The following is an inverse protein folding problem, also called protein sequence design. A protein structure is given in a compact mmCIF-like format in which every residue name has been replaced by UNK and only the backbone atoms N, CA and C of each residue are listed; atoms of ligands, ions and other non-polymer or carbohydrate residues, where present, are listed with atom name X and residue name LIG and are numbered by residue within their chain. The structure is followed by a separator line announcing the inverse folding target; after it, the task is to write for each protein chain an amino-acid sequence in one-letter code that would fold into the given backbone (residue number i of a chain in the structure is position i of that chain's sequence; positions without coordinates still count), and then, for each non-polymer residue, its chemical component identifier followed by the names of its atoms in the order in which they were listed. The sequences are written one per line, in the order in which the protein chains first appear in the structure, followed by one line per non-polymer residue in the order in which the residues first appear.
data_IF_112114973854
#
_entry.id   IF_112114973854
#
_cell.length_a   1.000
_cell.length_b   1.000
_cell.length_c   1.000
_cell.angle_alpha   90.00
_cell.angle_beta   90.00
_cell.angle_gamma   90.00
#
_symmetry.space_group_name_H-M   'P 1'
#
loop_
_entity.id
_entity.type
_entity.pdbx_description
1 polymer ?
#
# COMPACT_ATOMS: atom_id res chain seq x y z
N UNK A 1 -35.73 3.80 32.87
CA UNK A 1 -34.98 2.55 33.38
C UNK A 1 -33.34 2.87 33.74
N UNK A 2 -33.41 2.86 35.14
CA UNK A 2 -31.63 3.09 35.34
C UNK A 2 -30.68 1.98 34.56
N UNK A 3 -29.40 2.56 33.83
CA UNK A 3 -28.76 1.67 33.58
C UNK A 3 -27.20 1.41 34.41
N UNK A 4 -27.59 0.25 34.49
CA UNK A 4 -26.31 -0.34 35.49
C UNK A 4 -24.94 0.45 35.77
N UNK A 5 -24.39 0.81 36.88
CA UNK A 5 -23.10 1.42 36.84
C UNK A 5 -21.99 0.82 35.84
N UNK A 6 -21.35 1.47 34.75
CA UNK A 6 -21.16 0.76 33.43
C UNK A 6 -20.18 0.69 34.02
N UNK A 7 -18.69 -0.55 33.84
CA UNK A 7 -17.22 -0.94 34.52
C UNK A 7 -16.30 0.11 33.89
N UNK A 8 -15.39 0.67 34.64
CA UNK A 8 -14.60 1.54 34.24
C UNK A 8 -14.05 0.86 33.38
N UNK A 9 -13.60 1.42 31.65
CA UNK A 9 -12.70 0.79 30.74
C UNK A 9 -11.19 1.48 31.15
N UNK A 10 -10.44 0.72 31.44
CA UNK A 10 -8.71 1.20 31.17
C UNK A 10 -8.28 1.41 29.42
N UNK A 11 -7.82 2.74 29.53
CA UNK A 11 -7.24 2.73 28.33
C UNK A 11 -5.65 2.92 28.75
N UNK A 12 -4.46 2.26 27.85
CA UNK A 12 -3.43 1.91 28.02
C UNK A 12 -2.66 2.64 27.12
N UNK A 13 -2.06 3.96 27.29
CA UNK A 13 -1.58 4.29 26.27
C UNK A 13 0.16 3.62 26.31
N UNK A 14 0.78 3.45 25.25
CA UNK A 14 2.18 3.52 25.75
C UNK A 14 3.17 4.77 24.47
N UNK A 15 4.28 5.05 24.81
CA UNK A 15 5.25 5.79 24.09
C UNK A 15 6.32 5.22 24.16
N UNK A 16 7.36 5.74 23.00
CA UNK A 16 8.29 4.63 22.96
C UNK A 16 9.16 5.73 22.00
N UNK A 17 9.90 6.24 22.48
CA UNK A 17 10.78 7.21 21.66
C UNK A 17 12.73 7.41 21.99
N UNK A 18 13.07 5.99 21.44
CA UNK A 18 13.99 5.28 21.33
C UNK A 18 15.00 6.52 20.67
N UNK A 19 16.33 5.96 21.32
CA UNK A 19 17.51 6.70 20.90
C UNK A 19 18.15 6.57 19.74
N UNK A 20 18.08 7.33 19.08
CA UNK A 20 18.88 7.45 16.99
C UNK A 20 17.34 7.53 16.51
N UNK A 21 16.21 7.61 16.92
CA UNK A 21 14.87 7.97 15.55
C UNK A 21 14.89 9.36 15.50
N UNK A 22 14.16 10.06 14.88
CA UNK A 22 13.65 11.34 14.96
C UNK A 22 12.45 11.41 16.66
N UNK A 23 12.73 12.63 17.15
CA UNK A 23 11.68 12.44 18.42
C UNK A 23 10.51 12.77 17.71
N UNK A 24 9.79 12.15 18.53
CA UNK A 24 8.40 12.30 18.36
C UNK A 24 7.52 12.94 19.41
N UNK A 25 6.68 14.19 19.38
CA UNK A 25 6.03 14.79 20.56
C UNK A 25 5.05 13.71 21.19
N UNK A 26 5.30 12.79 21.56
CA UNK A 26 4.49 11.80 22.31
C UNK A 26 3.36 12.40 23.59
N UNK A 27 4.13 13.35 23.92
CA UNK A 27 3.18 14.14 25.55
C UNK A 27 2.22 15.20 24.72
N UNK A 28 1.99 15.48 23.64
CA UNK A 28 1.25 16.09 23.06
C UNK A 28 -0.21 15.07 22.57
N UNK A 29 0.16 14.14 22.33
CA UNK A 29 -0.78 13.07 22.05
C UNK A 29 -1.42 12.58 23.08
N UNK A 30 -1.16 12.21 24.18
CA UNK A 30 -1.37 11.32 25.52
C UNK A 30 -1.87 12.57 26.38
N UNK A 31 -1.67 14.15 26.07
CA UNK A 31 -2.48 15.29 26.40
C UNK A 31 -3.44 15.44 25.74
N UNK A 32 -3.47 14.92 24.44
CA UNK A 32 -5.20 15.76 23.31
C UNK A 32 -6.16 14.47 24.02
N UNK A 33 -5.38 13.23 24.00
CA UNK A 33 -6.45 12.34 24.55
C UNK A 33 -6.92 12.94 25.90
N UNK A 34 -6.71 12.93 27.04
CA UNK A 34 -6.38 12.90 28.38
C UNK A 34 -7.59 14.04 28.06
N UNK A 35 -7.12 15.45 27.22
CA UNK A 35 -8.40 16.41 27.40
C UNK A 35 -9.43 16.40 26.64
N UNK A 36 -9.58 15.05 25.59
CA UNK A 36 -10.85 14.71 24.73
C UNK A 36 -11.60 13.80 25.76
N UNK A 37 -10.93 12.99 26.51
CA UNK A 37 -11.95 12.51 27.40
C UNK A 37 -12.40 12.98 28.80
N UNK A 38 -11.80 13.84 29.35
CA UNK A 38 -11.99 14.25 30.15
C UNK A 38 -13.42 16.03 30.26
N UNK A 39 -13.42 16.21 28.77
CA UNK A 39 -14.42 17.03 28.19
C UNK A 39 -15.77 16.05 27.59
N UNK A 40 -15.53 14.53 28.10
CA UNK A 40 -16.52 14.11 27.15
C UNK A 40 -17.89 13.92 28.15
N UNK A 41 -18.65 13.30 27.39
CA UNK A 41 -19.88 13.53 28.43
C UNK A 41 -20.19 11.93 29.51
N UNK A 42 -19.41 11.20 29.10
CA UNK A 42 -18.98 9.72 29.54
C UNK A 42 -17.94 9.72 30.24
N UNK A 43 -16.91 10.73 30.86
CA UNK A 43 -15.61 10.92 31.59
C UNK A 43 -15.48 10.01 32.17
N UNK A 44 -16.47 9.84 33.47
CA UNK A 44 -16.21 8.97 34.24
C UNK A 44 -16.40 7.18 34.09
N UNK A 45 -16.63 6.94 32.51
CA UNK A 45 -16.09 5.62 32.26
C UNK A 45 -14.76 5.13 31.60
N UNK A 46 -13.90 6.15 31.31
CA UNK A 46 -12.74 6.01 31.45
C UNK A 46 -11.48 6.07 32.28
N UNK A 47 -10.90 5.30 32.11
CA UNK A 47 -9.29 5.28 32.78
C UNK A 47 -8.21 5.59 32.08
N UNK A 48 -7.65 6.66 31.65
CA UNK A 48 -6.63 6.82 31.32
C UNK A 48 -5.07 6.31 31.55
N UNK A 49 -4.35 5.10 31.53
CA UNK A 49 -2.92 5.06 31.91
C UNK A 49 -1.93 5.10 31.19
N UNK A 50 -0.87 5.79 31.43
CA UNK A 50 0.48 6.28 30.54
C UNK A 50 1.71 5.50 31.19
N UNK A 51 2.15 4.78 30.15
CA UNK A 51 3.38 3.94 30.30
C UNK A 51 4.55 4.87 29.44
N UNK A 52 5.61 4.95 29.68
CA UNK A 52 6.84 6.05 28.88
C UNK A 52 7.80 5.64 28.68
N UNK A 53 8.84 5.42 27.63
CA UNK A 53 10.16 4.65 27.41
C UNK A 53 9.65 2.86 27.62
N UNK A 54 8.79 2.45 27.22
CA UNK A 54 8.43 1.35 26.83
C UNK A 54 9.38 0.86 25.85
N UNK A 55 9.91 -0.76 27.12
CA UNK A 55 10.50 -1.63 26.44
C UNK A 55 10.03 -2.69 26.25
N UNK A 56 10.08 -3.49 25.26
CA UNK A 56 9.29 -4.92 25.44
C UNK A 56 8.72 -5.93 26.60
N UNK A 57 9.59 -6.06 27.79
CA UNK A 57 9.30 -6.14 28.75
C UNK A 57 8.16 -5.26 29.77
N UNK A 58 8.33 -4.12 29.18
CA UNK A 58 7.86 -3.06 30.02
C UNK A 58 6.23 -3.11 29.49
N UNK A 59 6.07 -3.10 28.16
CA UNK A 59 5.16 -3.45 27.18
C UNK A 59 4.01 -4.51 27.96
N UNK A 60 4.64 -5.63 28.14
CA UNK A 60 4.63 -6.93 28.49
C UNK A 60 3.86 -7.20 29.78
N UNK A 61 4.49 -6.06 30.56
CA UNK A 61 4.48 -6.00 32.14
C UNK A 61 3.22 -5.28 32.30
N UNK A 62 3.12 -3.89 31.81
CA UNK A 62 2.08 -2.87 32.03
C UNK A 62 0.94 -3.44 31.38
N UNK A 63 0.57 -4.28 30.26
CA UNK A 63 -0.18 -5.14 29.82
C UNK A 63 -0.74 -5.74 30.40
N UNK A 64 0.00 -6.70 31.41
CA UNK A 64 -0.80 -7.87 32.07
C UNK A 64 -1.06 -7.32 33.82
N UNK A 65 -0.52 -5.80 33.79
CA UNK A 65 -0.71 -5.51 35.41
C UNK A 65 -2.27 -4.71 35.69
N UNK A 66 -2.12 -3.61 34.27
CA UNK A 66 -3.20 -2.97 34.10
C UNK A 66 -4.93 -4.03 33.03
N UNK A 67 -4.72 -4.33 33.00
CA UNK A 67 -5.57 -5.31 32.43
C UNK A 67 -6.22 -4.62 31.28
N UNK A 68 -6.23 -3.61 30.43
CA UNK A 68 -6.76 -2.28 29.88
C UNK A 68 -7.53 -3.38 28.83
N UNK A 69 -8.62 -2.48 28.28
CA UNK A 69 -9.76 -2.86 27.38
C UNK A 69 -9.29 -2.21 26.08
N UNK A 70 -8.58 -0.76 26.51
CA UNK A 70 -8.19 -0.16 24.92
C UNK A 70 -6.60 -0.13 25.39
N UNK A 71 -5.66 -0.75 24.14
CA UNK A 71 -4.38 -0.33 24.37
C UNK A 71 -4.07 0.48 23.10
N UNK A 72 -2.98 1.96 23.14
CA UNK A 72 -2.69 2.64 22.52
C UNK A 72 -1.36 2.75 21.95
N UNK A 73 -0.62 2.43 21.07
CA UNK A 73 0.59 2.98 20.97
C UNK A 73 1.39 4.03 20.43
N UNK A 74 1.43 4.52 20.46
CA UNK A 74 2.33 5.65 19.80
C UNK A 74 3.84 5.79 20.03
N UNK A 75 4.70 5.68 18.49
CA UNK A 75 5.94 5.36 18.23
C UNK A 75 6.38 5.56 16.84
N UNK A 76 7.60 5.06 17.05
CA UNK A 76 8.02 4.35 15.33
C UNK A 76 7.09 3.03 15.32
N UNK A 77 7.57 2.89 13.75
CA UNK A 77 7.41 1.61 12.95
C UNK A 77 7.75 1.48 11.71
N UNK A 78 8.59 0.03 11.23
CA UNK A 78 9.15 -0.16 10.46
C UNK A 78 8.70 -1.02 9.58
N UNK A 79 7.30 -1.13 9.33
CA UNK A 79 6.64 -2.28 8.37
C UNK A 79 6.71 -3.62 9.10
N UNK A 80 7.18 -4.51 7.89
CA UNK A 80 7.80 -5.72 8.56
C UNK A 80 8.72 -5.65 9.92
N UNK A 81 9.67 -4.66 9.40
CA UNK A 81 10.76 -4.66 10.92
C UNK A 81 9.81 -4.74 12.17
N UNK A 82 8.76 -4.02 12.19
CA UNK A 82 7.95 -4.05 13.15
C UNK A 82 7.61 -2.94 14.23
N UNK A 83 7.26 -2.99 15.57
CA UNK A 83 7.09 -1.56 16.03
C UNK A 83 8.35 -1.31 16.89
N UNK A 84 9.25 -0.02 16.94
CA UNK A 84 10.10 0.49 17.64
C UNK A 84 9.79 0.48 19.10
N UNK A 85 10.74 -0.38 19.98
CA UNK A 85 10.19 0.22 21.25
C UNK A 85 11.70 0.46 21.94
N UNK A 86 12.19 0.88 23.31
CA UNK A 86 12.99 1.18 23.91
C UNK A 86 13.69 0.06 24.20
N UNK A 87 15.16 -0.30 24.23
CA UNK A 87 15.93 -1.28 24.89
C UNK A 87 16.44 -0.85 26.47
N UNK A 88 16.78 -1.71 27.14
CA UNK A 88 17.43 -1.24 28.21
C UNK A 88 18.61 -0.35 28.34
N UNK A 89 19.18 0.06 26.92
CA UNK A 89 20.22 1.35 27.15
C UNK A 89 19.19 2.52 26.04
N UNK A 90 18.29 2.18 26.25
CA UNK A 90 17.27 3.35 25.32
C UNK A 90 17.50 3.59 23.98
N UNK A 91 18.24 2.10 23.17
CA UNK A 91 18.40 2.14 22.08
C UNK A 91 16.82 1.74 21.27
N UNK A 92 16.92 1.43 19.77
CA UNK A 92 15.48 0.99 19.23
C UNK A 92 15.86 -0.37 19.49
N UNK A 93 14.55 -1.33 19.80
CA UNK A 93 14.59 -2.35 19.80
C UNK A 93 13.19 -2.78 19.16
N UNK A 94 13.34 -3.49 17.71
CA UNK A 94 12.00 -4.17 17.15
C UNK A 94 11.33 -5.06 17.31
N UNK A 95 10.09 -4.96 17.81
CA UNK A 95 9.62 -5.99 17.96
C UNK A 95 8.01 -6.06 17.13
N UNK A 96 8.30 -7.45 16.50
CA UNK A 96 8.47 -7.94 14.85
C UNK A 96 6.53 -8.35 15.88
N UNK A 97 5.75 -8.16 14.46
CA UNK A 97 4.43 -8.46 14.00
C UNK A 97 4.00 -9.82 14.88
N UNK A 98 4.55 -11.30 14.88
CA UNK A 98 4.53 -12.35 15.74
C UNK A 98 4.43 -12.41 17.13
N UNK A 99 5.21 -11.78 17.10
CA UNK A 99 5.82 -11.05 18.84
C UNK A 99 4.53 -10.59 19.60
N UNK A 100 4.07 -9.37 18.71
CA UNK A 100 3.04 -8.61 19.51
C UNK A 100 1.65 -9.56 19.15
N UNK A 101 1.55 -10.11 18.42
CA UNK A 101 0.47 -11.55 18.09
C UNK A 101 0.03 -12.36 19.54
N UNK A 102 1.08 -13.17 19.85
CA UNK A 102 1.51 -13.30 21.03
C UNK A 102 0.83 -13.22 21.96
N UNK A 103 1.42 -11.99 22.73
CA UNK A 103 1.28 -11.19 23.70
C UNK A 103 -0.44 -10.84 23.60
N UNK A 104 -1.19 -10.36 22.58
CA UNK A 104 -2.32 -9.63 22.82
C UNK A 104 -3.12 -10.85 22.65
N UNK A 105 -2.78 -12.48 22.24
CA UNK A 105 -3.50 -13.65 22.18
C UNK A 105 -3.28 -13.89 24.00
N UNK A 106 -2.84 -13.52 25.06
CA UNK A 106 -2.58 -14.11 26.59
C UNK A 106 -3.43 -12.78 26.89
N UNK A 107 -3.96 -11.91 26.07
CA UNK A 107 -5.16 -10.86 27.14
C UNK A 107 -6.29 -11.31 26.60
N UNK A 108 -6.57 -12.06 25.82
CA UNK A 108 -8.13 -12.43 25.61
C UNK A 108 -8.22 -14.00 25.68
N UNK A 109 -7.96 -14.41 26.81
CA UNK A 109 -7.90 -15.89 27.01
C UNK A 109 -9.04 -15.96 27.60
N UNK A 110 -9.48 -17.22 27.76
CA UNK A 110 -10.53 -18.17 28.26
C UNK A 110 -11.06 -17.26 29.94
N UNK A 111 -11.70 -16.84 30.18
CA UNK A 111 -11.70 -16.19 31.93
C UNK A 111 -10.86 -14.74 32.32
N UNK A 112 -10.55 -14.51 30.99
CA UNK A 112 -10.00 -13.08 31.19
C UNK A 112 -11.28 -12.01 31.83
N UNK A 113 -11.52 -11.07 32.71
CA UNK A 113 -12.34 -10.55 32.99
C UNK A 113 -12.80 -9.16 32.48
N UNK A 114 -11.42 -8.57 31.80
CA UNK A 114 -11.42 -7.64 31.16
C UNK A 114 -10.74 -7.88 29.88
N UNK A 115 -11.02 -8.75 29.01
CA UNK A 115 -10.20 -8.75 27.44
C UNK A 115 -10.13 -7.40 26.49
N UNK A 116 -9.24 -7.69 26.02
CA UNK A 116 -8.71 -6.23 24.97
C UNK A 116 -9.75 -6.32 24.12
N UNK A 117 -10.22 -5.20 23.78
CA UNK A 117 -11.48 -5.13 23.35
C UNK A 117 -10.46 -4.27 21.26
N UNK A 118 -10.06 -3.21 21.92
CA UNK A 118 -9.00 -2.50 20.75
C UNK A 118 -7.72 -2.35 21.37
N UNK A 119 -6.82 -2.36 19.77
CA UNK A 119 -5.47 -1.86 19.88
C UNK A 119 -5.19 -0.90 18.50
N UNK A 120 -4.41 0.12 19.11
CA UNK A 120 -4.88 1.43 18.13
C UNK A 120 -2.84 1.32 17.97
N UNK A 121 -1.98 1.49 16.72
CA UNK A 121 -1.03 1.41 16.84
C UNK A 121 -0.48 2.42 15.53
N UNK A 122 -0.73 3.70 16.54
CA UNK A 122 -0.43 4.95 15.99
C UNK A 122 1.27 5.00 15.86
N UNK A 123 1.57 4.49 14.83
CA UNK A 123 3.28 4.14 14.25
C UNK A 123 3.22 3.97 12.82
N UNK A 124 4.03 4.26 12.13
CA UNK A 124 4.28 4.44 10.68
C UNK A 124 4.32 2.88 9.53
N UNK A 125 3.26 2.44 8.73
CA UNK A 125 3.51 1.72 8.43
C UNK A 125 3.06 -0.01 9.32
N UNK A 126 2.10 0.32 10.39
CA UNK A 126 2.19 -0.75 11.21
C UNK A 126 0.45 -1.46 10.97
N UNK A 127 -0.05 -1.51 9.94
CA UNK A 127 -1.12 -2.49 9.05
C UNK A 127 -0.85 -3.41 9.18
N UNK A 128 0.47 -4.05 8.80
CA UNK A 128 1.37 -5.29 9.07
C UNK A 128 1.21 -5.88 10.92
N UNK A 129 1.20 -5.63 11.74
CA UNK A 129 1.32 -6.03 12.94
C UNK A 129 -0.01 -5.93 13.56
N UNK A 130 -0.89 -4.71 13.21
CA UNK A 130 -2.72 -4.48 13.21
C UNK A 130 -3.36 -5.75 12.74
N UNK A 131 -2.68 -6.24 11.67
CA UNK A 131 -3.24 -7.83 11.04
C UNK A 131 -2.87 -8.97 11.66
N UNK A 132 -2.01 -9.15 12.08
CA UNK A 132 -1.75 -10.12 12.98
C UNK A 132 -2.07 -9.80 14.69
N UNK A 133 -2.27 -8.89 15.09
CA UNK A 133 -3.14 -8.96 16.50
C UNK A 133 -4.54 -9.71 16.15
N UNK A 134 -5.01 -8.69 15.03
CA UNK A 134 -6.27 -8.64 14.47
C UNK A 134 -6.98 -10.47 14.55
N UNK A 135 -6.18 -11.21 14.59
CA UNK A 135 -6.40 -13.11 14.53
C UNK A 135 -6.79 -12.88 15.92
N UNK A 136 -6.59 -12.22 17.05
CA UNK A 136 -7.03 -12.23 18.29
C UNK A 136 -8.40 -11.42 19.37
N UNK A 137 -7.57 -10.42 18.73
CA UNK A 137 -8.16 -9.05 19.27
C UNK A 137 -9.93 -8.74 18.23
N UNK A 138 -10.77 -7.95 18.53
CA UNK A 138 -11.96 -7.67 17.81
C UNK A 138 -11.65 -6.54 17.08
N UNK A 139 -11.14 -5.70 17.64
CA UNK A 139 -10.41 -4.32 16.85
C UNK A 139 -9.18 -3.73 16.68
N UNK A 140 -8.58 -3.88 15.74
CA UNK A 140 -7.01 -2.89 15.83
C UNK A 140 -6.91 -2.01 14.62
N UNK A 141 -6.64 -0.99 14.75
CA UNK A 141 -6.20 0.35 13.92
C UNK A 141 -4.68 0.04 14.02
N UNK A 142 -4.10 0.06 12.54
CA UNK A 142 -3.01 0.42 12.12
C UNK A 142 -2.58 1.73 10.94
N UNK A 143 -1.59 1.88 10.75
CA UNK A 143 -1.40 2.68 9.58
C UNK A 143 -0.70 2.11 8.52
N UNK A 144 -1.51 2.40 7.48
CA UNK A 144 -0.86 1.54 6.08
C UNK A 144 0.33 2.08 5.30
N UNK A 145 0.58 3.02 5.62
CA UNK A 145 1.43 4.39 5.28
C UNK A 145 2.36 4.57 6.23
N UNK A 146 3.38 5.57 6.21
CA UNK A 146 4.08 7.00 7.21
C UNK A 146 2.62 7.83 7.36
N UNK A 147 2.93 8.07 8.77
CA UNK A 147 1.83 8.79 9.42
C UNK A 147 2.37 9.86 9.79
N UNK A 148 2.26 11.58 9.62
CA UNK A 148 2.53 13.18 10.45
C UNK A 148 2.29 12.79 11.45
N UNK A 149 2.86 13.35 12.59
CA UNK A 149 2.43 13.79 14.52
C UNK A 149 1.06 14.72 14.31
N UNK A 150 0.95 15.46 13.04
CA UNK A 150 -0.30 16.19 13.33
C UNK A 150 -1.81 15.34 13.14
N UNK A 151 -1.40 14.17 11.67
CA UNK A 151 -2.33 13.44 11.70
C UNK A 151 -2.39 12.41 12.63
N UNK A 152 -1.79 11.90 13.19
CA UNK A 152 -1.71 10.61 14.63
C UNK A 152 -2.50 11.72 15.66
N UNK A 153 -1.74 12.76 15.87
CA UNK A 153 -2.42 13.48 17.12
C UNK A 153 -4.09 13.69 16.87
N UNK A 154 -4.82 14.32 15.37
CA UNK A 154 -6.01 14.70 15.19
C UNK A 154 -6.60 12.97 14.91
N UNK A 155 -6.75 12.22 14.74
CA UNK A 155 -7.09 10.66 14.31
C UNK A 155 -7.11 10.71 16.19
N UNK A 156 -6.41 10.24 17.05
CA UNK A 156 -6.56 10.24 18.16
C UNK A 156 -7.11 11.03 18.94
N UNK A 157 -7.11 12.85 18.91
CA UNK A 157 -8.29 13.44 19.68
C UNK A 157 -9.62 13.01 18.85
N UNK A 158 -9.94 12.74 17.51
CA UNK A 158 -10.96 12.61 17.14
C UNK A 158 -11.83 11.51 17.17
N UNK A 159 -10.86 9.59 17.40
CA UNK A 159 -10.78 8.49 18.08
C UNK A 159 -11.93 9.01 19.62
N UNK A 160 -10.96 9.27 20.63
CA UNK A 160 -11.29 9.31 22.07
C UNK A 160 -12.63 10.12 21.92
N UNK A 161 -12.46 11.29 21.70
CA UNK A 161 -13.78 12.39 21.47
C UNK A 161 -14.93 11.56 21.07
N UNK A 162 -14.99 10.86 20.03
CA UNK A 162 -16.40 9.95 19.88
C UNK A 162 -16.23 8.75 20.61
N UNK A 163 -15.15 8.16 21.15
CA UNK A 163 -15.44 7.07 22.36
C UNK A 163 -15.84 7.94 23.72
N UNK A 164 -15.63 8.89 24.17
CA UNK A 164 -16.13 9.55 25.24
C UNK A 164 -17.40 10.25 25.43
N UNK A 165 -17.79 10.53 24.04
CA UNK A 165 -18.99 10.48 23.60
C UNK A 165 -20.22 9.36 23.86
N UNK A 166 -19.76 7.96 23.61
CA UNK A 166 -20.42 6.72 23.66
C UNK A 166 -20.57 6.21 22.42
N UNK A 167 -19.75 6.35 21.42
CA UNK A 167 -19.76 5.48 19.84
C UNK A 167 -19.48 4.36 19.73
N UNK A 168 -19.49 3.69 19.41
CA UNK A 168 -18.86 1.95 19.23
C UNK A 168 -17.16 2.56 18.36
N UNK A 169 -16.47 1.58 18.85
CA UNK A 169 -15.38 1.65 17.68
C UNK A 169 -15.12 1.45 16.43
N UNK A 170 -15.85 1.13 15.43
CA UNK A 170 -15.89 1.38 14.25
C UNK A 170 -16.38 2.71 13.70
N UNK A 171 -17.30 3.21 15.17
CA UNK A 171 -17.91 5.24 14.68
C UNK A 171 -16.34 5.73 15.18
N UNK A 172 -16.46 5.44 16.12
CA UNK A 172 -14.80 6.69 16.72
C UNK A 172 -13.70 6.22 15.88
N UNK A 173 -13.54 5.14 14.61
CA UNK A 173 -12.75 5.33 14.14
C UNK A 173 -12.83 6.15 13.04
N UNK A 174 -14.31 6.37 12.36
CA UNK A 174 -14.72 7.12 11.26
C UNK A 174 -14.51 8.61 11.76
N UNK A 175 -14.51 9.04 13.06
CA UNK A 175 -14.63 10.19 13.55
C UNK A 175 -13.13 10.50 13.62
N UNK A 176 -12.36 9.77 14.27
CA UNK A 176 -10.73 10.15 13.82
C UNK A 176 -10.24 10.34 12.44
N UNK A 177 -10.70 9.43 11.52
CA UNK A 177 -10.37 9.95 10.04
C UNK A 177 -11.10 11.11 9.83
N UNK A 178 -12.33 11.60 9.89
CA UNK A 178 -13.04 12.60 9.70
C UNK A 178 -12.14 13.85 9.95
N UNK A 179 -11.66 13.93 11.52
CA UNK A 179 -10.92 14.41 12.23
C UNK A 179 -9.38 14.87 11.71
N UNK A 180 -8.75 14.01 10.57
CA UNK A 180 -7.77 14.64 9.93
C UNK A 180 -8.24 15.07 8.60
N UNK A 181 -9.70 14.29 8.28
CA UNK A 181 -9.66 15.13 7.04
C UNK A 181 -10.20 16.98 6.99
N UNK A 182 -10.87 17.06 8.35
CA UNK A 182 -11.37 18.43 8.47
C UNK A 182 -10.33 19.25 8.67
N UNK A 183 -9.06 18.96 9.13
CA UNK A 183 -7.92 19.71 9.46
C UNK A 183 -7.36 20.08 8.16
N UNK A 184 -7.82 19.33 6.98
CA UNK A 184 -6.64 19.63 5.77
C UNK A 184 -5.86 18.48 5.50
N UNK A 185 -5.80 17.10 6.51
CA UNK A 185 -4.41 16.79 6.60
C UNK A 185 -4.77 15.73 5.13
N UNK A 186 -3.77 15.12 4.60
CA UNK A 186 -3.91 14.19 2.95
C UNK A 186 -3.59 12.99 3.80
N UNK A 187 -4.33 12.43 5.00
CA UNK A 187 -3.73 11.55 5.53
C UNK A 187 -4.34 10.75 6.49
N UNK A 188 -5.80 11.00 5.93
CA UNK A 188 -7.07 10.99 6.42
C UNK A 188 -7.52 9.46 6.22
N UNK A 189 -6.95 8.74 5.42
CA UNK A 189 -7.06 7.63 4.52
C UNK A 189 -5.84 6.20 4.85
N UNK A 190 -4.93 6.93 6.32
CA UNK A 190 -3.93 6.36 6.29
C UNK A 190 -4.10 5.34 7.52
N UNK A 191 -4.76 5.88 8.75
CA UNK A 191 -6.27 4.67 9.35
C UNK A 191 -6.44 3.58 8.90
N UNK A 192 -6.23 2.49 9.59
CA UNK A 192 -6.87 1.28 8.98
C UNK A 192 -7.33 0.61 10.05
N UNK A 193 -8.89 0.29 10.32
CA UNK A 193 -9.89 -0.38 11.05
C UNK A 193 -9.50 -2.03 10.09
N UNK A 194 -9.21 -2.73 11.17
CA UNK A 194 -9.16 -4.37 10.91
C UNK A 194 -9.71 -5.09 12.13
N UNK A 195 -10.92 -5.88 11.44
CA UNK A 195 -11.93 -6.67 12.51
C UNK A 195 -11.06 -8.12 12.79
N UNK A 196 -11.92 -8.59 14.03
CA UNK A 196 -11.66 -10.20 13.96
C UNK A 196 -11.88 -11.04 13.26
N UNK A 197 -13.60 -10.82 12.48
CA UNK A 197 -14.20 -11.91 11.42
C UNK A 197 -13.30 -11.33 9.94
N UNK A 198 -12.64 -10.31 10.01
CA UNK A 198 -12.05 -10.30 8.57
C UNK A 198 -10.59 -10.94 8.44
N UNK A 199 -10.02 -11.25 10.06
CA UNK A 199 -8.91 -11.88 10.04
C UNK A 199 -8.87 -13.40 9.68
N UNK A 200 -9.81 -13.89 9.83
CA UNK A 200 -10.12 -15.10 10.07
C UNK A 200 -11.32 -15.77 8.99
N UNK A 201 -10.65 -15.50 7.33
CA UNK A 201 -11.16 -16.47 6.13
C UNK A 201 -9.76 -17.05 5.51
N UNK A 202 -9.44 -17.64 6.52
CA UNK A 202 -8.32 -18.86 6.99
C UNK A 202 -8.77 -20.51 7.93
N UNK A 203 -9.68 -21.15 7.53
CA UNK A 203 -9.23 -22.64 8.43
C UNK A 203 -10.55 -22.64 9.29
N UNK A 204 -11.85 -23.55 8.16
CA UNK A 204 -12.09 -25.13 8.16
C UNK A 204 -13.08 -25.24 9.11
N UNK A 205 -13.74 -26.64 8.65
CA UNK A 205 -14.76 -27.85 9.32
C UNK A 205 -16.42 -26.67 9.29
N UNK A 206 -17.20 -27.84 8.27
CA UNK A 206 -18.49 -27.57 8.27
C UNK A 206 -19.35 -28.34 9.34
N UNK A 207 -20.44 -28.10 9.35
CA UNK A 207 -21.83 -28.81 9.74
C UNK A 207 -22.75 -28.73 8.33
N UNK A 208 -22.94 -29.73 7.82
CA UNK A 208 -24.33 -30.07 7.20
C UNK A 208 -25.35 -30.17 7.59
N UNK A 209 -26.51 -29.34 7.15
CA UNK A 209 -27.59 -29.98 7.14
C UNK A 209 -28.16 -30.82 6.23
N UNK A 210 -28.66 -31.89 6.39
CA UNK A 210 -29.39 -32.75 5.40
C UNK A 210 -30.69 -31.99 4.66
N UNK A 211 -31.20 -32.41 3.26
CA UNK A 211 -31.91 -31.68 2.78
C UNK A 211 -33.50 -31.87 3.08
N UNK A 212 -34.08 -30.18 2.89
CA UNK A 212 -35.39 -30.38 2.64
C UNK A 212 -35.93 -30.49 1.22
N UNK A 213 -36.94 -31.49 1.07
CA UNK A 213 -37.76 -31.26 -0.28
C UNK A 213 -38.02 -30.56 -0.64
N UNK A 214 -37.34 -30.12 -1.91
CA UNK A 214 -38.53 -29.47 -2.93
C UNK A 214 -39.59 -30.14 -3.70
N UNK A 215 -40.87 -29.83 -3.42
CA UNK A 215 -42.04 -30.44 -4.52
C UNK A 215 -41.85 -29.40 -5.38
N UNK A 216 -41.32 -29.78 -6.56
CA UNK A 216 -42.32 -29.19 -8.27
C UNK A 216 -42.88 -27.71 -8.25
N UNK A 217 -41.90 -27.32 -9.44
CA UNK A 217 -42.66 -26.51 -10.88
C UNK A 217 -41.43 -26.65 -12.19
N UNK A 218 -42.39 -26.80 -13.34
CA UNK A 218 -42.52 -27.39 -14.37
C UNK A 218 -41.40 -27.13 -15.34
N UNK A 219 -41.10 -27.76 -16.24
CA UNK A 219 -41.07 -27.20 -17.79
C UNK A 219 -40.04 -26.70 -17.80
N UNK A 220 -38.51 -26.26 -18.78
CA UNK A 220 -38.38 -25.99 -20.19
C UNK A 220 -37.51 -27.30 -21.17
N UNK A 221 -37.73 -27.86 -22.00
CA UNK A 221 -37.27 -28.99 -22.67
C UNK A 221 -35.45 -28.63 -23.45
N UNK A 222 -35.08 -29.93 -23.79
CA UNK A 222 -33.77 -30.00 -23.75
C UNK A 222 -33.04 -29.59 -25.52
N UNK A 223 -32.05 -29.26 -25.46
CA UNK A 223 -30.90 -29.12 -26.50
C UNK A 223 -30.38 -30.13 -26.31
N UNK A 224 -29.68 -30.55 -27.57
CA UNK A 224 -28.77 -31.91 -28.10
C UNK A 224 -27.45 -31.95 -27.36
N UNK A 225 -27.19 -33.12 -27.29
CA UNK A 225 -25.77 -33.04 -26.18
C UNK A 225 -24.46 -32.60 -27.26
N UNK A 226 -23.74 -32.30 -27.00
CA UNK A 226 -22.40 -32.39 -27.32
C UNK A 226 -21.56 -33.51 -28.08
N UNK A 227 -20.43 -33.95 -28.40
CA UNK A 227 -20.01 -34.99 -28.56
C UNK A 227 -19.06 -35.09 -27.76
N UNK A 228 -18.31 -36.50 -27.00
CA UNK A 228 -17.67 -37.16 -25.96
C UNK A 228 -16.53 -36.97 -26.65
N UNK A 229 -15.24 -36.14 -26.57
CA UNK A 229 -14.45 -36.20 -26.78
C UNK A 229 -13.36 -37.53 -25.51
N UNK A 230 -13.76 -38.69 -25.73
CA UNK A 230 -13.04 -39.62 -25.17
C UNK A 230 -11.35 -39.63 -25.27
N UNK A 231 -10.80 -38.95 -24.53
CA UNK A 231 -8.71 -39.51 -24.67
C UNK A 231 -8.49 -38.97 -23.03
N UNK A 232 -7.24 -39.58 -22.33
CA UNK A 232 -6.76 -39.82 -21.24
C UNK A 232 -6.22 -38.15 -20.68
N UNK A 233 -6.61 -37.44 -20.21
CA UNK A 233 -5.98 -35.72 -19.52
C UNK A 233 -5.50 -37.02 -18.45
N UNK A 234 -3.98 -36.85 -18.45
CA UNK A 234 -3.51 -36.80 -17.49
C UNK A 234 -3.48 -35.39 -16.76
N UNK A 235 -3.23 -35.17 -15.65
CA UNK A 235 -3.19 -34.07 -14.91
C UNK A 235 -2.00 -33.60 -14.84
N UNK A 236 -1.69 -32.54 -15.99
CA UNK A 236 -0.40 -31.82 -15.65
C UNK A 236 -0.83 -30.60 -14.12
N UNK A 237 0.49 -30.69 -13.25
CA UNK A 237 0.12 -30.34 -11.76
C UNK A 237 0.12 -28.79 -12.36
N UNK A 238 -0.92 -28.41 -12.12
CA UNK A 238 -1.19 -26.99 -12.00
C UNK A 238 -0.37 -25.83 -10.91
N UNK A 239 0.72 -26.11 -11.30
CA UNK A 239 1.76 -24.82 -10.05
C UNK A 239 1.23 -23.93 -9.56
N UNK A 240 0.51 -23.31 -8.39
CA UNK A 240 0.19 -22.35 -7.61
C UNK A 240 0.72 -21.39 -7.83
N UNK A 241 0.90 -20.16 -7.98
CA UNK A 241 1.71 -18.73 -8.44
C UNK A 241 0.96 -18.24 -6.98
N UNK A 242 1.86 -18.55 -5.54
CA UNK A 242 1.13 -17.48 -4.30
C UNK A 242 1.51 -15.95 -4.75
N UNK A 243 0.44 -15.03 -4.24
CA UNK A 243 -0.05 -13.88 -4.79
C UNK A 243 0.52 -12.92 -3.72
N UNK A 244 2.37 -13.08 -4.30
CA UNK A 244 3.26 -11.81 -3.72
C UNK A 244 3.55 -11.45 -5.56
N UNK A 245 3.79 -10.47 -5.44
CA UNK A 245 4.08 -9.79 -6.71
C UNK A 245 3.27 -9.59 -8.09
N UNK A 246 3.78 -9.17 -9.26
CA UNK A 246 3.41 -8.89 -10.64
C UNK A 246 2.57 -10.17 -11.25
N UNK A 247 1.11 -10.12 -11.44
CA UNK A 247 0.44 -11.47 -11.71
C UNK A 247 0.89 -11.96 -13.47
N UNK A 248 1.72 -12.91 -13.75
CA UNK A 248 2.27 -13.31 -15.15
C UNK A 248 0.89 -13.52 -15.72
N UNK A 249 1.52 -12.88 -17.02
CA UNK A 249 1.02 -12.71 -18.44
C UNK A 249 -0.75 -14.03 -18.99
N UNK A 250 0.12 -15.26 -18.40
CA UNK A 250 -1.02 -16.49 -18.60
C UNK A 250 -1.50 -16.44 -17.49
N UNK A 251 -1.86 -15.85 -16.40
CA UNK A 251 -2.62 -15.89 -15.16
C UNK A 251 -4.16 -16.02 -15.29
N UNK A 252 -4.79 -16.95 -15.34
CA UNK A 252 -6.18 -17.02 -15.30
C UNK A 252 -6.74 -16.34 -14.16
N UNK A 253 -5.92 -16.06 -13.03
CA UNK A 253 -6.95 -15.27 -11.83
C UNK A 253 -6.45 -13.61 -12.09
N UNK A 254 -5.66 -13.15 -13.03
CA UNK A 254 -6.10 -11.41 -13.50
C UNK A 254 -7.45 -11.05 -13.69
N UNK A 255 -8.16 -10.57 -12.79
CA UNK A 255 -9.55 -9.91 -13.32
C UNK A 255 -9.19 -8.61 -14.51
N UNK A 256 -9.50 -8.94 -15.67
CA UNK A 256 -9.51 -7.91 -16.23
C UNK A 256 -10.73 -6.84 -16.38
N UNK A 257 -10.03 -5.44 -16.20
CA UNK A 257 -10.65 -4.23 -15.67
C UNK A 257 -11.13 -3.14 -17.32
N UNK A 258 -12.01 -3.67 -17.87
CA UNK A 258 -12.61 -3.01 -19.16
C UNK A 258 -13.57 -1.61 -18.43
N UNK A 259 -13.45 -0.39 -19.13
CA UNK A 259 -12.79 -0.33 -19.82
C UNK A 259 -10.98 0.05 -19.95
N UNK A 260 -10.93 0.28 -19.29
CA UNK A 260 -9.60 1.11 -18.71
C UNK A 260 -8.37 0.17 -19.21
N UNK A 261 -8.16 -0.83 -19.47
CA UNK A 261 -7.46 -1.71 -19.74
C UNK A 261 -7.24 -1.67 -21.13
N UNK A 262 -8.42 -1.29 -21.99
CA UNK A 262 -8.82 -1.31 -23.17
C UNK A 262 -7.95 0.27 -23.94
N UNK A 263 -8.69 1.58 -22.94
CA UNK A 263 -7.90 2.38 -23.00
C UNK A 263 -6.14 2.46 -23.12
N UNK A 264 -5.50 1.74 -21.90
CA UNK A 264 -4.33 2.05 -22.14
C UNK A 264 -3.79 1.06 -23.13
N UNK A 265 -4.48 -0.36 -23.66
CA UNK A 265 -3.60 -0.63 -25.07
C UNK A 265 -4.10 0.14 -26.13
N UNK A 266 -4.99 0.99 -26.47
CA UNK A 266 -5.19 2.21 -27.53
C UNK A 266 -4.08 2.59 -27.25
N UNK A 267 -4.29 3.37 -26.04
CA UNK A 267 -3.35 4.40 -26.03
C UNK A 267 -1.81 4.25 -26.02
N UNK A 268 -1.39 3.02 -25.86
CA UNK A 268 0.33 2.30 -26.14
C UNK A 268 0.73 2.33 -27.48
N UNK A 269 -0.29 1.74 -28.43
CA UNK A 269 -0.51 1.65 -29.93
C UNK A 269 -0.11 3.16 -30.32
N UNK A 270 -0.59 4.55 -29.97
CA UNK A 270 -0.12 5.86 -30.10
C UNK A 270 1.40 6.13 -30.24
N UNK A 271 1.65 7.00 -30.97
CA UNK A 271 3.17 7.87 -31.07
C UNK A 271 3.05 8.44 -29.94
N UNK A 272 4.24 8.76 -29.35
CA UNK A 272 4.49 9.67 -27.88
C UNK A 272 3.65 9.18 -27.00
N UNK A 273 3.47 8.20 -26.89
CA UNK A 273 2.04 8.16 -25.83
C UNK A 273 2.45 8.02 -24.54
N UNK A 274 2.18 8.74 -23.56
CA UNK A 274 2.33 8.82 -21.97
C UNK A 274 1.02 8.09 -21.45
N UNK A 275 1.08 7.20 -20.42
CA UNK A 275 0.21 6.27 -19.49
C UNK A 275 0.92 6.16 -18.24
N UNK A 276 -0.06 6.89 -17.54
CA UNK A 276 0.22 6.77 -15.76
C UNK A 276 -0.80 6.32 -15.18
N UNK A 277 -0.35 4.87 -14.33
CA UNK A 277 -1.50 3.87 -13.88
C UNK A 277 -1.17 4.50 -12.28
N UNK A 278 -1.78 4.97 -11.94
CA UNK A 278 -2.16 5.27 -10.25
C UNK A 278 -3.01 4.11 -9.58
N UNK A 279 -2.52 3.78 -8.21
CA UNK A 279 -3.35 3.17 -7.43
C UNK A 279 -2.75 2.59 -6.08
N UNK A 280 -3.34 2.48 -5.08
CA UNK A 280 -2.78 1.60 -4.13
C UNK A 280 -2.06 0.40 -4.24
N UNK A 281 -1.08 0.22 -3.74
CA UNK A 281 0.07 -1.03 -2.94
C UNK A 281 -0.68 -2.28 -3.51
N UNK A 282 -0.54 -3.28 -4.16
CA UNK A 282 -0.88 -4.21 -4.13
C UNK A 282 -2.15 -4.90 -5.04
N UNK A 283 -2.67 -3.35 -5.67
CA UNK A 283 -3.47 -3.31 -6.55
C UNK A 283 -3.55 -4.00 -8.16
N UNK A 284 -2.34 -4.41 -8.09
CA UNK A 284 -2.53 -5.39 -9.46
C UNK A 284 -1.39 -4.06 -10.56
N UNK A 285 -0.93 -2.92 -10.62
CA UNK A 285 -0.40 -1.69 -11.06
C UNK A 285 0.47 -2.86 -11.88
N UNK A 286 1.74 -3.10 -11.20
CA UNK A 286 2.67 -3.79 -12.02
C UNK A 286 2.00 -4.64 -13.27
N UNK A 287 1.22 -5.84 -12.62
CA UNK A 287 0.40 -6.46 -13.34
C UNK A 287 -0.75 -5.84 -14.28
N UNK A 288 -1.01 -4.99 -14.74
CA UNK A 288 -1.90 -4.29 -15.73
C UNK A 288 -0.11 -4.05 -16.62
N UNK A 289 0.42 -2.92 -15.88
CA UNK A 289 1.86 -2.72 -16.86
C UNK A 289 2.37 -3.32 -17.74
N UNK A 290 3.06 -4.68 -17.04
CA UNK A 290 3.26 -5.78 -17.87
C UNK A 290 2.64 -6.54 -18.94
N UNK A 291 1.12 -5.80 -18.64
CA UNK A 291 0.26 -6.60 -19.81
C UNK A 291 -0.14 -5.53 -20.96
N UNK A 292 0.47 -4.24 -20.70
CA UNK A 292 0.25 -3.36 -21.12
C UNK A 292 1.79 -3.37 -22.28
N UNK A 293 2.64 -3.45 -21.47
CA UNK A 293 4.29 -3.62 -21.73
C UNK A 293 4.08 -5.33 -23.04
N UNK A 294 3.43 -5.98 -22.82
CA UNK A 294 3.33 -7.32 -23.29
C UNK A 294 2.20 -7.32 -24.87
N UNK A 295 1.12 -6.31 -24.66
CA UNK A 295 0.65 -6.00 -25.79
C UNK A 295 1.21 -4.87 -26.95
N UNK A 296 2.03 -3.75 -26.64
CA UNK A 296 3.55 -3.36 -27.27
C UNK A 296 4.53 -4.39 -27.86
N UNK A 297 4.81 -5.27 -27.19
CA UNK A 297 5.68 -6.28 -27.47
C UNK A 297 5.24 -6.99 -28.96
N UNK A 298 3.79 -7.37 -28.70
CA UNK A 298 2.71 -8.03 -29.74
C UNK A 298 2.87 -7.09 -30.79
N UNK A 299 2.70 -5.84 -30.81
CA UNK A 299 3.04 -4.88 -31.73
C UNK A 299 4.16 -4.54 -32.56
N UNK A 300 4.97 -5.26 -32.34
CA UNK A 300 6.13 -5.25 -32.40
C UNK A 300 7.32 -4.05 -31.73
N UNK A 301 6.94 -3.50 -30.80
CA UNK A 301 7.55 -2.40 -30.35
C UNK A 301 8.80 -3.24 -28.90
N UNK A 302 9.89 -2.45 -28.60
CA UNK A 302 10.69 -2.68 -27.65
C UNK A 302 10.47 -2.51 -26.86
N UNK A 303 9.81 -3.42 -25.42
CA UNK A 303 10.04 -2.90 -24.19
C UNK A 303 11.50 -2.70 -23.12
N UNK A 304 11.60 -1.64 -22.67
CA UNK A 304 12.03 -1.59 -21.17
C UNK A 304 11.85 -1.37 -19.86
N UNK A 305 12.04 -1.64 -19.15
CA UNK A 305 11.71 -2.04 -17.82
C UNK A 305 11.88 -1.80 -16.74
N UNK A 306 12.20 -0.51 -15.51
CA UNK A 306 12.99 0.18 -15.16
C UNK A 306 12.23 -0.04 -13.84
N UNK A 307 12.57 -0.64 -12.75
CA UNK A 307 12.09 -0.60 -10.95
C UNK A 307 13.22 0.11 -10.38
N UNK A 308 12.59 1.24 -9.60
CA UNK A 308 13.17 1.94 -8.87
C UNK A 308 13.60 1.55 -7.51
N UNK A 309 13.31 0.46 -7.23
CA UNK A 309 13.29 -0.49 -6.16
C UNK A 309 14.66 -0.99 -5.85
N UNK A 310 15.33 -1.58 -7.07
CA UNK A 310 16.26 -1.72 -7.37
C UNK A 310 17.54 -0.98 -7.38
N UNK A 311 17.34 0.19 -7.46
CA UNK A 311 18.11 1.64 -7.42
C UNK A 311 18.58 1.70 -6.24
N UNK A 312 19.91 1.66 -5.74
CA UNK A 312 20.46 1.83 -4.33
C UNK A 312 20.80 3.41 -4.14
N UNK A 313 20.23 3.70 -3.32
CA UNK A 313 19.96 5.11 -2.35
C UNK A 313 21.13 5.90 -2.76
N UNK A 314 21.82 5.63 -2.90
CA UNK A 314 23.47 6.44 -2.73
C UNK A 314 23.32 7.19 -4.42
N UNK A 315 22.41 6.47 -5.61
CA UNK A 315 22.18 6.96 -6.81
C UNK A 315 20.96 8.10 -6.94
N UNK A 316 20.16 7.64 -5.64
CA UNK A 316 18.85 8.87 -5.79
C UNK A 316 19.51 9.89 -5.31
N UNK A 317 20.82 10.21 -4.60
CA UNK A 317 21.30 11.45 -4.27
C UNK A 317 21.99 12.63 -4.87
N UNK A 318 22.00 12.38 -6.09
CA UNK A 318 22.61 13.18 -7.13
C UNK A 318 21.58 13.17 -8.44
N UNK A 319 21.30 13.85 -9.06
CA UNK A 319 20.90 13.82 -10.21
C UNK A 319 21.42 13.59 -11.14
N UNK A 320 22.61 13.83 -11.53
CA UNK A 320 24.03 13.58 -12.13
C UNK A 320 24.30 11.87 -12.31
N UNK A 321 24.36 11.19 -11.38
CA UNK A 321 24.58 10.18 -10.75
C UNK A 321 23.45 9.41 -11.11
N UNK A 322 22.25 9.87 -11.01
CA UNK A 322 20.67 9.22 -11.16
C UNK A 322 20.34 8.72 -12.97
N UNK A 323 20.73 10.02 -13.62
CA UNK A 323 20.62 10.28 -14.95
C UNK A 323 21.62 9.54 -15.48
N UNK A 324 22.89 9.15 -15.16
CA UNK A 324 23.86 8.21 -15.53
C UNK A 324 23.52 6.85 -15.52
N UNK A 325 23.07 6.32 -14.12
CA UNK A 325 22.48 4.64 -13.67
C UNK A 325 20.95 5.11 -14.54
N UNK A 326 20.28 5.66 -14.44
CA UNK A 326 19.03 5.22 -15.31
C UNK A 326 19.70 5.26 -16.88
N UNK A 327 20.54 5.75 -17.35
CA UNK A 327 20.97 5.47 -18.81
C UNK A 327 21.60 4.39 -18.89
N UNK A 328 22.45 3.78 -18.20
CA UNK A 328 23.23 2.69 -18.35
C UNK A 328 21.81 1.41 -17.91
N UNK A 329 21.22 1.33 -16.83
CA UNK A 329 19.67 0.62 -16.98
C UNK A 329 19.14 0.10 -18.33
N UNK A 330 18.41 1.67 -18.90
CA UNK A 330 18.21 1.96 -20.21
C UNK A 330 18.59 0.78 -20.81
N UNK A 331 20.17 1.09 -21.52
CA UNK A 331 20.91 0.82 -22.40
C UNK A 331 21.11 -0.80 -22.25
N UNK A 332 21.50 -1.09 -21.24
CA UNK A 332 21.16 -2.51 -20.58
C UNK A 332 20.39 -3.86 -21.00
N UNK A 333 19.04 -3.15 -21.12
CA UNK A 333 17.98 -3.55 -20.70
C UNK A 333 17.50 -3.41 -22.07
N UNK A 334 18.18 -2.75 -23.12
CA UNK A 334 17.81 -2.66 -24.48
C UNK A 334 19.25 -3.84 -25.35
N UNK A 335 19.93 -4.57 -24.79
CA UNK A 335 21.09 -5.21 -24.92
C UNK A 335 22.00 -4.02 -25.93
N UNK A 336 22.21 -2.97 -25.52
CA UNK A 336 23.19 -1.81 -25.99
C UNK A 336 24.42 -1.59 -25.48
N UNK A 337 25.21 -1.41 -25.33
CA UNK A 337 26.38 -1.29 -24.45
C UNK A 337 26.70 -0.29 -24.11
N UNK A 338 26.80 0.16 -22.63
CA UNK A 338 26.29 1.78 -21.98
C UNK A 338 27.66 2.59 -22.52
N UNK A 339 27.18 3.40 -23.34
CA UNK A 339 27.72 4.37 -24.11
C UNK A 339 28.15 6.07 -23.45
N UNK A 340 28.11 6.08 -21.82
CA UNK A 340 28.19 6.95 -21.19
C UNK A 340 29.57 7.69 -21.20
N UNK A 341 30.46 6.99 -21.20
CA UNK A 341 31.79 7.69 -21.28
C UNK A 341 31.85 8.45 -22.15
N UNK A 342 31.49 8.34 -23.50
CA UNK A 342 31.27 9.21 -24.82
C UNK A 342 29.78 10.45 -24.53
N UNK A 343 28.93 10.44 -24.40
CA UNK A 343 28.01 10.90 -24.03
C UNK A 343 27.29 11.93 -22.80
N UNK A 344 28.48 11.40 -21.98
CA UNK A 344 28.95 12.52 -20.72
C UNK A 344 30.04 13.36 -20.46
N UNK A 345 30.74 13.34 -21.57
CA UNK A 345 31.56 14.87 -21.90
C UNK A 345 30.70 15.92 -21.69
N UNK A 346 31.59 16.99 -21.48
CA UNK A 346 31.25 18.29 -21.85
C UNK A 346 30.58 19.14 -21.18
N UNK A 347 30.81 20.25 -20.95
CA UNK A 347 29.94 21.09 -20.09
C UNK A 347 28.23 21.57 -20.29
N UNK A 348 27.86 20.21 -21.20
CA UNK A 348 26.27 20.42 -20.85
C UNK A 348 25.67 20.03 -19.27
N UNK A 349 24.92 20.14 -19.00
CA UNK A 349 23.97 19.87 -17.98
C UNK A 349 23.27 18.88 -18.00
N UNK A 350 23.38 18.29 -16.84
CA UNK A 350 23.21 16.45 -16.85
C UNK A 350 21.59 16.37 -17.66
N UNK A 351 20.77 16.97 -17.42
CA UNK A 351 19.60 16.56 -18.39
C UNK A 351 19.97 16.81 -19.69
N UNK A 352 20.44 17.91 -20.12
CA UNK A 352 20.86 17.84 -21.82
C UNK A 352 21.90 16.97 -22.15
N UNK A 353 22.48 15.72 -20.95
CA UNK A 353 23.56 14.64 -21.55
C UNK A 353 22.70 13.84 -22.12
N UNK A 354 21.65 13.41 -20.60
CA UNK A 354 20.50 12.74 -20.82
C UNK A 354 19.52 12.58 -22.06
N UNK A 355 19.23 13.97 -22.59
CA UNK A 355 18.53 13.95 -23.76
C UNK A 355 18.77 13.50 -24.38
N UNK A 356 20.29 13.79 -25.22
CA UNK A 356 21.12 13.65 -25.99
C UNK A 356 21.10 12.06 -25.97
N UNK A 357 21.59 11.19 -25.00
CA UNK A 357 21.94 9.97 -24.97
C UNK A 357 20.60 9.10 -25.97
N UNK A 358 19.37 9.79 -25.17
CA UNK A 358 17.91 8.96 -25.64
C UNK A 358 17.87 9.41 -27.04
N UNK A 359 18.42 10.88 -27.30
CA UNK A 359 18.21 11.01 -29.09
C UNK A 359 19.09 10.79 -29.78
N UNK A 360 20.25 10.81 -29.45
CA UNK A 360 21.27 10.22 -30.53
C UNK A 360 21.84 9.07 -30.55
N UNK A 361 21.79 8.43 -29.20
CA UNK A 361 22.51 6.80 -29.09
C UNK A 361 21.17 6.35 -29.32
N UNK A 362 19.92 6.02 -28.10
CA UNK A 362 18.98 4.93 -28.06
C UNK A 362 18.09 5.25 -29.04
N UNK A 363 17.51 6.21 -29.20
CA UNK A 363 16.37 5.94 -30.57
C UNK A 363 17.02 6.38 -31.89
N UNK A 364 18.16 6.86 -32.24
CA UNK A 364 18.80 6.43 -33.29
C UNK A 364 18.90 4.87 -33.56
N UNK A 365 19.63 4.30 -32.73
CA UNK A 365 20.01 2.68 -32.95
C UNK A 365 18.73 1.77 -32.77
N UNK A 366 17.79 1.83 -31.99
CA UNK A 366 16.48 1.18 -32.62
C UNK A 366 15.56 1.96 -33.63
N UNK A 367 15.57 0.91 -34.71
CA UNK A 367 13.90 1.49 -35.40
C UNK A 367 12.90 1.40 -35.39
N UNK A 368 12.40 -0.02 -34.54
CA UNK A 368 11.54 0.08 -33.24
C UNK A 368 11.05 1.04 -32.96
N UNK A 369 9.49 1.37 -32.24
CA UNK A 369 9.33 2.37 -31.35
C UNK A 369 9.67 1.63 -29.72
N UNK A 370 10.10 2.81 -28.89
CA UNK A 370 10.50 2.45 -27.70
C UNK A 370 9.44 2.30 -26.79
N UNK A 371 9.05 1.33 -25.72
CA UNK A 371 8.00 1.40 -25.02
C UNK A 371 9.05 1.41 -23.18
N UNK A 372 8.95 2.57 -22.68
CA UNK A 372 9.89 2.81 -21.18
C UNK A 372 8.68 3.01 -20.24
N UNK A 373 9.19 2.15 -19.36
CA UNK A 373 7.99 1.55 -18.48
C UNK A 373 9.12 1.67 -16.91
N UNK A 374 8.41 2.64 -16.25
CA UNK A 374 8.73 3.13 -14.60
C UNK A 374 8.21 2.62 -14.00
N UNK A 375 8.68 1.72 -12.84
CA UNK A 375 7.99 1.46 -11.52
C UNK A 375 8.17 1.56 -10.57
N UNK A 376 7.66 1.93 -9.61
CA UNK A 376 7.82 2.05 -8.00
C UNK A 376 8.48 3.19 -7.87
N UNK A 377 8.11 4.42 -9.18
CA UNK A 377 8.65 5.52 -8.94
C UNK A 377 8.37 6.48 -7.43
N UNK A 378 7.62 5.65 -6.79
CA UNK A 378 7.35 6.21 -5.57
C UNK A 378 8.99 6.41 -4.69
N UNK A 379 9.91 5.72 -5.16
CA UNK A 379 11.57 6.23 -4.56
C UNK A 379 12.15 7.40 -4.73
N UNK A 380 11.92 7.94 -6.09
CA UNK A 380 12.01 8.92 -6.70
C UNK A 380 11.89 9.98 -5.85
N UNK A 381 10.57 10.18 -5.14
CA UNK A 381 9.59 11.29 -4.93
C UNK A 381 10.41 11.30 -3.52
N UNK A 382 11.13 10.52 -2.49
CA UNK A 382 11.59 10.84 -1.83
C UNK A 382 12.79 11.63 -1.41
N UNK A 383 13.25 11.91 -3.05
CA UNK A 383 14.43 13.40 -3.01
C UNK A 383 13.55 14.38 -3.90
N UNK A 384 13.12 15.18 -3.44
CA UNK A 384 11.95 15.87 -4.03
C UNK A 384 13.14 16.91 -4.81
N UNK A 385 14.62 17.04 -4.90
CA UNK A 385 15.35 17.87 -6.43
C UNK A 385 15.80 16.91 -7.08
N UNK A 386 15.80 15.64 -7.24
CA UNK A 386 15.92 14.49 -8.29
C UNK A 386 14.30 14.25 -9.07
N UNK A 387 13.90 14.37 -7.85
CA UNK A 387 12.24 13.96 -8.66
C UNK A 387 11.70 15.57 -9.38
N UNK A 388 12.00 16.50 -9.09
CA UNK A 388 11.72 17.81 -9.74
C UNK A 388 12.04 17.78 -11.13
N UNK A 389 13.78 17.30 -10.63
CA UNK A 389 14.25 17.23 -12.23
C UNK A 389 14.27 16.37 -13.52
N UNK A 390 13.78 15.20 -13.02
CA UNK A 390 13.40 13.85 -13.65
C UNK A 390 12.06 13.79 -13.94
N UNK A 391 11.01 14.06 -13.72
CA UNK A 391 9.91 14.56 -14.01
C UNK A 391 9.88 15.37 -14.59
N UNK A 392 10.22 17.04 -14.88
CA UNK A 392 10.52 17.64 -15.65
C UNK A 392 11.09 17.14 -17.12
N UNK A 393 12.35 16.39 -16.60
CA UNK A 393 12.72 16.03 -18.23
C UNK A 393 12.12 15.17 -18.82
N UNK A 394 10.80 13.99 -18.14
CA UNK A 394 9.83 13.07 -18.73
C UNK A 394 8.89 13.96 -19.83
N UNK A 395 8.45 15.05 -18.88
CA UNK A 395 7.66 15.95 -19.42
C UNK A 395 7.84 16.46 -20.58
N UNK A 396 9.35 16.93 -21.05
CA UNK A 396 9.80 17.81 -21.63
C UNK A 396 9.98 16.62 -23.09
N UNK A 397 10.46 15.10 -22.78
CA UNK A 397 10.03 14.51 -23.69
C UNK A 397 8.95 14.34 -24.46
N UNK A 398 8.25 13.92 -23.71
CA UNK A 398 6.65 13.72 -24.23
C UNK A 398 5.79 14.65 -25.12
N UNK A 399 6.38 16.50 -24.74
CA UNK A 399 5.90 17.00 -25.65
C UNK A 399 7.20 17.30 -26.69
N UNK A 400 8.26 16.46 -26.95
CA UNK A 400 8.83 16.88 -27.65
C UNK A 400 8.12 15.47 -28.67
N UNK A 401 7.98 14.43 -28.14
CA UNK A 401 7.36 13.27 -28.67
C UNK A 401 5.84 14.00 -29.91
N UNK A 402 5.18 14.95 -29.70
CA UNK A 402 4.60 15.33 -30.09
C UNK A 402 4.82 15.91 -31.63
N UNK A 403 6.02 16.78 -31.42
CA UNK A 403 6.50 17.70 -32.89
C UNK A 403 7.75 16.57 -33.68
N UNK A 404 8.54 16.19 -32.77
CA UNK A 404 9.54 15.02 -33.35
C UNK A 404 9.37 13.63 -34.07
N UNK A 405 10.08 13.39 -34.86
CA UNK A 405 9.88 11.84 -35.54
C UNK A 405 10.91 10.98 -34.66
N UNK A 406 11.48 11.63 -34.02
CA UNK A 406 12.42 10.18 -33.34
C UNK A 406 11.85 10.19 -31.68
N UNK A 407 11.73 11.30 -31.24
CA UNK A 407 10.56 11.13 -30.06
C UNK A 407 9.31 10.43 -29.98
N UNK A 408 8.73 10.64 -31.19
CA UNK A 408 7.30 10.06 -31.56
C UNK A 408 7.31 8.32 -31.43
N UNK A 409 8.69 7.78 -31.68
CA UNK A 409 9.25 6.64 -30.85
C UNK A 409 9.24 6.12 -29.40
N UNK A 410 9.13 7.37 -28.74
CA UNK A 410 8.96 6.77 -27.23
C UNK A 410 7.70 6.75 -26.35
N UNK A 411 7.70 6.14 -26.07
CA UNK A 411 6.01 5.66 -24.86
C UNK A 411 6.62 5.09 -23.95
N UNK A 412 5.97 6.35 -22.98
CA UNK A 412 6.31 6.36 -21.63
C UNK A 412 5.20 5.78 -20.66
N UNK A 413 5.23 4.86 -19.55
CA UNK A 413 4.37 4.05 -19.09
C UNK A 413 5.04 4.47 -17.32
N UNK A 414 4.25 5.19 -16.64
CA UNK A 414 4.18 5.47 -15.45
C UNK A 414 3.95 5.21 -14.11
N UNK A 415 4.54 4.25 -13.43
CA UNK A 415 3.50 3.56 -12.45
C UNK A 415 3.40 4.15 -11.20
N UNK A 416 3.18 4.34 -10.40
CA UNK A 416 3.05 5.32 -8.82
C UNK A 416 1.76 5.15 -8.04
N UNK A 417 2.03 4.52 -6.87
CA UNK A 417 1.57 4.12 -5.52
C UNK A 417 0.83 5.49 -4.94
N UNK A 418 1.34 6.21 -5.08
CA UNK A 418 1.04 7.82 -4.04
C UNK A 418 0.42 8.93 -4.72
N UNK A 419 -1.09 9.27 -3.94
CA UNK A 419 -1.19 10.40 -4.04
C UNK A 419 -0.04 11.73 -3.73
N UNK A 420 1.40 11.45 -3.55
CA UNK A 420 2.41 12.51 -3.46
C UNK A 420 1.56 14.24 -4.42
N UNK A 421 1.09 14.70 -3.36
CA UNK A 421 1.02 16.34 -4.01
C UNK A 421 2.63 17.23 -2.98
N UNK A 422 3.01 17.01 -4.71
CA UNK A 422 4.42 17.47 -4.33
C UNK A 422 3.78 18.88 -4.26
N UNK A 423 4.10 20.19 -3.32
CA UNK A 423 3.54 21.42 -3.02
C UNK A 423 4.72 21.72 -4.74
N UNK A 424 4.31 21.71 -6.16
CA UNK A 424 5.10 21.87 -6.80
C UNK A 424 4.89 23.96 -7.05
N UNK A 425 5.63 24.72 -6.74
CA UNK A 425 5.50 25.83 -6.74
C UNK A 425 4.89 26.54 -7.42
N UNK A 426 4.13 27.78 -7.26
CA UNK A 426 2.84 27.99 -7.69
C UNK A 426 2.88 28.55 -9.67
N UNK A 427 3.70 28.20 -9.98
CA UNK A 427 4.08 28.28 -11.79
C UNK A 427 3.37 26.36 -12.34
N UNK A 428 3.49 26.09 -11.59
CA UNK A 428 3.37 24.60 -11.90
C UNK A 428 1.59 23.87 -12.09
N UNK A 429 0.69 24.71 -12.01
CA UNK A 429 -0.76 25.05 -12.17
C UNK A 429 -0.52 24.61 -13.74
N UNK A 430 -0.70 23.59 -13.97
CA UNK A 430 -0.82 22.90 -15.48
C UNK A 430 -0.59 21.38 -15.64
N UNK A 431 -0.45 20.60 -14.63
CA UNK A 431 -0.92 19.11 -14.82
C UNK A 431 -2.12 18.48 -14.91
N UNK A 432 -3.25 19.82 -14.70
CA UNK A 432 -4.42 19.13 -14.68
C UNK A 432 -4.51 19.42 -16.60
N UNK A 433 -4.06 20.04 -17.26
CA UNK A 433 -4.32 20.29 -18.75
C UNK A 433 -3.85 19.17 -19.65
N UNK A 434 -3.12 18.29 -19.26
CA UNK A 434 -2.85 17.25 -20.66
C UNK A 434 -3.54 16.25 -20.67
N UNK A 435 -4.53 15.75 -21.68
CA UNK A 435 -5.67 15.31 -22.02
C UNK A 435 -5.36 13.41 -22.57
N UNK A 436 -5.12 13.14 -21.08
CA UNK A 436 -5.36 11.45 -20.74
C UNK A 436 -5.70 11.45 -18.82
N UNK A 437 -6.77 11.48 -18.60
CA UNK A 437 -7.26 11.43 -16.58
C UNK A 437 -5.49 10.16 -16.75
N UNK A 438 -5.17 10.28 -15.48
CA UNK A 438 -4.45 9.11 -14.66
C UNK A 438 -5.34 8.03 -14.55
N UNK A 439 -5.25 7.08 -15.26
CA UNK A 439 -5.44 5.19 -15.03
C UNK A 439 -5.80 5.32 -13.91
N UNK A 440 -6.80 5.62 -12.76
CA UNK A 440 -7.07 4.86 -11.38
C UNK A 440 -7.78 3.71 -11.42
N UNK A 441 -7.41 2.46 -11.33
CA UNK A 441 -7.90 1.52 -10.69
C UNK A 441 -8.74 1.71 -9.53
N UNK A 442 -10.11 1.17 -10.22
CA UNK A 442 -11.04 1.25 -8.97
C UNK A 442 -10.85 -0.21 -8.58
N UNK A 443 -11.44 -0.44 -6.71
CA UNK A 443 -11.76 -1.81 -6.20
C UNK A 443 -12.82 -2.32 -7.09
N UNK A 444 -12.30 -3.86 -6.99
CA UNK A 444 -12.77 -4.83 -6.87
C UNK A 444 -14.16 -4.61 -7.01
N UNK A 445 -15.47 -4.81 -7.29
CA UNK A 445 -16.56 -5.17 -6.49
C UNK A 445 -16.43 -6.80 -5.92
N UNK A 446 -17.11 -6.60 -4.81
CA UNK A 446 -16.30 -8.11 -4.06
C UNK A 446 -17.59 -9.22 -4.31
N UNK A 447 -17.64 -9.09 -5.92
CA UNK A 447 -18.50 -10.61 -6.25
C UNK A 447 -18.07 -11.09 -7.22
N UNK A 448 -16.52 -11.18 -7.77
CA UNK A 448 -16.17 -11.65 -8.92
C UNK A 448 -14.63 -12.44 -8.26
N UNK A 449 -14.17 -12.35 -6.94
CA UNK A 449 -12.89 -13.13 -6.12
C UNK A 449 -13.66 -14.54 -6.27
N UNK A 450 -13.35 -15.60 -7.05
CA UNK A 450 -13.50 -17.06 -7.35
C UNK A 450 -11.93 -17.70 -6.67
N UNK A 451 -12.04 -17.53 -5.55
CA UNK A 451 -11.26 -18.37 -5.00
C UNK A 451 -10.49 -20.15 -5.71
N UNK A 452 -9.24 -20.44 -5.75
CA UNK A 452 -9.33 -21.48 -6.40
C UNK A 452 -9.22 -22.64 -5.47
N UNK A 453 -10.01 -23.88 -5.76
CA UNK A 453 -10.02 -24.81 -4.56
C UNK A 453 -8.58 -25.57 -4.68
N UNK A 454 -7.92 -25.85 -3.47
CA UNK A 454 -7.12 -26.21 -3.36
C UNK A 454 -7.63 -28.09 -2.83
N UNK A 455 -7.02 -28.88 -3.93
CA UNK A 455 -7.39 -30.16 -3.96
C UNK A 455 -6.78 -30.99 -2.64
N UNK A 456 -7.25 -31.43 -1.69
CA UNK A 456 -6.76 -32.47 -0.35
C UNK A 456 -6.87 -33.84 -1.08
N UNK A 457 -5.60 -34.19 -1.92
CA UNK A 457 -5.11 -35.78 -1.32
C UNK A 457 -5.03 -35.90 -0.25
N UNK A 458 -5.46 -37.29 0.05
CA UNK A 458 -5.53 -38.13 0.83
C UNK A 458 -6.57 -39.59 0.11
N UNK A 459 -6.12 -40.57 1.01
CA UNK A 459 -5.21 -40.98 1.79
C UNK A 459 -4.42 -41.33 2.21
#
# INVERSE_FOLDING_TARGET
MSQSPGSIQAILFLAANPKGTTPLDLEKEAKAIKDGLERSRHRDRFNLQQSWAVTATGMQRAVSELSPQIVHFSGHGVGAGGLALESEDGSVQLVRSDALAKLFRLCVQPFTEAPVECVVLNACYSEEQARAIAQHIPYVIGMSQAVGDQAARKFAVGFYDALGAGRSIPVAYEFGCSSISMAGIPEDLTPQLITKHRAMSGSSAGSVPEPVNARKLDSIPSSPPLPRVSGPVNPIPVMFDMPEGSVSLDSRFYVERPPIERDCFDTILRSGALIRIKAPRQMGKSSLMQRVFDQGKQAGHRGVYINFQSADAEFLSNIDLFLQWFCASVSNELGLGDRLEDFWKGVLGSKNKCTNYFQRYLLTTITEPLVLGLDEVDQVFQHPAVAQEFFGLLRAWHEKGKNEPIWQKLRLVIVHSKEVYIPMNRRCATFSGITNQPVKLKQLPSQLVVEPAAQSVGP
#
